data_IF_930535844082
#
_entry.id   IF_930535844082
#
_cell.length_a   1.000
_cell.length_b   1.000
_cell.length_c   1.000
_cell.angle_alpha   90.00
_cell.angle_beta   90.00
_cell.angle_gamma   90.00
#
_symmetry.space_group_name_H-M   'P 1'
#
loop_
_entity.id
_entity.type
_entity.pdbx_description
1 polymer ?
#
# COMPACT_ATOMS: atom_id res chain seq x y z
N UNK A 1 -7.03 6.65 -9.29
CA UNK A 1 -7.30 7.25 -11.35
C UNK A 1 -6.25 8.45 -11.14
N UNK A 2 -6.47 9.41 -10.48
CA UNK A 2 -6.26 11.14 -10.51
C UNK A 2 -4.81 11.39 -11.44
N UNK A 3 -4.20 10.76 -11.31
CA UNK A 3 -2.54 10.76 -11.80
C UNK A 3 -2.41 10.23 -13.27
N UNK A 4 -3.08 9.18 -13.83
CA UNK A 4 -3.47 8.55 -14.86
C UNK A 4 -4.21 9.78 -15.58
N UNK A 5 -5.15 10.32 -15.16
CA UNK A 5 -5.92 11.75 -16.16
C UNK A 5 -4.93 12.67 -15.74
N UNK A 6 -4.36 13.42 -15.04
CA UNK A 6 -3.14 14.64 -15.07
C UNK A 6 -2.07 14.28 -16.24
N UNK A 7 -1.62 12.86 -16.41
CA UNK A 7 -0.66 12.32 -17.21
C UNK A 7 -0.78 12.84 -18.50
N UNK A 8 -2.31 12.35 -19.09
CA UNK A 8 -2.55 13.02 -20.39
C UNK A 8 -2.07 14.58 -20.80
N UNK A 9 -2.32 14.79 -20.24
CA UNK A 9 -1.76 16.63 -20.51
C UNK A 9 -0.48 17.64 -19.53
N UNK A 10 0.08 16.33 -18.73
CA UNK A 10 1.30 16.72 -18.16
C UNK A 10 2.61 16.08 -18.78
N UNK A 11 3.42 17.10 -19.46
CA UNK A 11 5.09 16.97 -20.24
C UNK A 11 5.47 16.27 -19.11
N UNK A 12 5.58 16.40 -17.94
CA UNK A 12 6.33 15.56 -17.19
C UNK A 12 6.00 13.92 -17.16
N UNK A 13 4.83 13.78 -17.65
CA UNK A 13 4.63 12.12 -17.71
C UNK A 13 5.22 11.75 -19.36
N UNK A 14 5.66 12.50 -20.19
CA UNK A 14 6.20 11.88 -21.56
C UNK A 14 7.80 11.17 -21.23
N UNK A 15 7.15 9.73 -21.20
CA UNK A 15 8.34 9.00 -21.46
C UNK A 15 8.73 8.73 -19.89
N UNK A 16 8.36 9.16 -18.80
CA UNK A 16 8.36 8.84 -17.40
C UNK A 16 7.86 7.78 -16.92
N UNK A 17 9.02 6.96 -16.02
CA UNK A 17 8.07 6.16 -15.08
C UNK A 17 7.87 6.60 -13.81
N UNK A 18 6.64 6.78 -13.16
CA UNK A 18 5.95 7.35 -11.82
C UNK A 18 5.59 6.44 -11.18
N UNK A 19 6.43 6.58 -9.84
CA UNK A 19 6.17 5.52 -9.18
C UNK A 19 4.73 6.33 -7.92
N UNK A 20 4.02 5.33 -7.51
CA UNK A 20 2.48 6.30 -6.71
C UNK A 20 2.44 5.81 -5.43
N UNK A 21 2.99 6.45 -4.31
CA UNK A 21 2.17 6.11 -3.27
C UNK A 21 1.21 7.22 -2.64
N UNK A 22 1.05 6.83 -1.07
CA UNK A 22 0.13 7.33 -0.55
C UNK A 22 1.23 9.06 -0.03
N UNK A 23 0.56 9.38 1.25
CA UNK A 23 1.18 10.86 1.53
C UNK A 23 1.81 10.38 2.41
N UNK A 24 1.98 9.10 3.36
CA UNK A 24 3.11 8.50 3.97
C UNK A 24 3.69 6.90 3.89
N UNK A 25 4.46 6.73 4.31
CA UNK A 25 5.23 5.38 3.69
C UNK A 25 4.94 4.42 5.25
N UNK A 26 3.25 3.49 4.94
CA UNK A 26 2.74 2.78 6.22
C UNK A 26 3.56 1.89 6.45
N UNK A 27 3.86 1.40 7.54
CA UNK A 27 3.99 -0.38 7.42
C UNK A 27 2.62 -0.44 8.21
N UNK A 28 2.38 -2.14 7.85
CA UNK A 28 1.02 -2.87 7.92
C UNK A 28 0.36 -2.77 9.26
N UNK A 29 1.46 -2.77 10.81
CA UNK A 29 1.44 -2.42 12.17
C UNK A 29 0.27 -0.84 12.18
N UNK A 30 1.20 -0.02 11.70
CA UNK A 30 1.21 1.24 11.62
C UNK A 30 -0.62 1.21 10.76
N UNK A 31 -0.77 0.74 10.48
CA UNK A 31 -2.24 0.67 9.15
C UNK A 31 -3.19 0.05 10.28
N UNK A 32 -2.99 -1.17 10.75
CA UNK A 32 -3.65 -1.76 11.96
C UNK A 32 -3.99 -0.58 12.92
N UNK A 33 -2.63 -0.08 13.90
CA UNK A 33 -3.09 0.83 14.56
C UNK A 33 -3.63 1.80 14.50
N UNK A 34 -3.86 2.83 13.01
CA UNK A 34 -4.76 3.19 12.94
C UNK A 34 -6.57 2.82 12.62
N UNK A 35 -6.54 1.61 12.38
CA UNK A 35 -7.43 1.46 12.40
C UNK A 35 -8.64 0.77 13.80
N UNK A 36 -7.58 0.72 14.44
CA UNK A 36 -7.41 0.63 16.26
C UNK A 36 -8.51 1.79 17.19
N UNK A 37 -6.99 2.75 16.24
CA UNK A 37 -7.81 4.32 17.06
C UNK A 37 -9.18 4.68 16.38
N UNK A 38 -9.30 4.61 15.29
CA UNK A 38 -10.31 5.05 14.75
C UNK A 38 -12.11 4.41 15.35
N UNK A 39 -11.74 3.02 15.01
CA UNK A 39 -12.92 2.07 15.10
C UNK A 39 -12.62 1.90 16.98
N UNK A 40 -11.80 2.32 17.73
CA UNK A 40 -11.79 2.02 19.20
C UNK A 40 -12.02 0.32 19.51
N UNK A 41 -11.55 -0.54 18.63
CA UNK A 41 -11.60 -1.88 18.28
C UNK A 41 -10.25 -2.55 18.46
N UNK A 42 -9.99 -3.65 18.99
CA UNK A 42 -8.50 -4.19 18.95
C UNK A 42 -8.85 -5.26 17.79
N UNK A 43 -7.86 -4.91 16.80
CA UNK A 43 -7.28 -6.26 16.09
C UNK A 43 -6.90 -7.48 15.96
N UNK A 44 -6.89 -8.45 16.18
CA UNK A 44 -6.07 -9.88 16.45
C UNK A 44 -5.16 -10.10 15.49
N UNK A 45 -3.95 -9.74 15.58
CA UNK A 45 -2.47 -10.10 14.83
C UNK A 45 -2.18 -11.85 15.00
N UNK A 46 -1.79 -12.18 13.28
CA UNK A 46 -0.98 -13.25 13.62
C UNK A 46 0.11 -12.85 12.52
N UNK A 47 1.19 -13.38 13.09
CA UNK A 47 2.52 -13.20 12.60
C UNK A 47 3.12 -14.16 11.64
N UNK A 48 3.64 -14.30 10.54
CA UNK A 48 4.41 -15.37 9.84
C UNK A 48 5.88 -14.66 9.50
N UNK A 49 6.78 -15.30 9.46
CA UNK A 49 8.04 -14.96 9.33
C UNK A 49 8.40 -15.14 7.81
N UNK A 50 9.34 -14.10 7.67
CA UNK A 50 10.02 -14.46 5.77
C UNK A 50 10.35 -15.65 5.56
N UNK A 51 10.61 -16.83 6.38
CA UNK A 51 11.10 -18.41 6.07
C UNK A 51 9.94 -18.83 5.37
N UNK A 52 8.48 -18.69 6.59
CA UNK A 52 7.77 -19.22 6.50
C UNK A 52 6.84 -19.04 5.46
N UNK A 53 6.86 -18.00 4.87
CA UNK A 53 6.29 -17.46 3.30
C UNK A 53 6.68 -18.08 2.44
N UNK A 54 8.57 -17.83 2.29
CA UNK A 54 9.04 -18.49 1.54
C UNK A 54 9.16 -20.06 1.30
N UNK A 55 8.41 -20.84 2.48
CA UNK A 55 8.58 -22.13 2.81
C UNK A 55 7.34 -22.56 2.14
N UNK A 56 6.37 -21.83 2.19
CA UNK A 56 5.06 -22.00 1.01
C UNK A 56 4.90 -21.82 0.11
N UNK A 57 5.45 -20.50 -0.41
CA UNK A 57 5.71 -19.93 -1.94
C UNK A 57 6.24 -21.28 -2.90
N UNK A 58 7.52 -22.15 -1.78
CA UNK A 58 8.06 -23.08 -2.69
C UNK A 58 7.01 -24.55 -2.62
N UNK A 59 6.21 -25.04 -1.52
CA UNK A 59 5.53 -26.14 -1.33
C UNK A 59 4.73 -26.17 -2.36
N UNK A 60 3.79 -25.14 -2.62
CA UNK A 60 2.61 -24.83 -2.95
C UNK A 60 2.87 -24.70 -4.84
N UNK A 61 1.78 -25.55 -5.59
CA UNK A 61 1.81 -25.55 -6.96
C UNK A 61 0.41 -24.98 -7.44
N UNK A 62 -0.52 -24.38 -6.54
CA UNK A 62 -1.03 -23.55 -6.98
C UNK A 62 -0.53 -22.01 -7.58
N UNK A 63 -0.41 -21.65 -8.81
CA UNK A 63 -0.54 -20.38 -8.78
C UNK A 63 -1.00 -19.02 -8.21
N UNK A 64 -1.57 -19.19 -7.54
CA UNK A 64 -2.53 -18.14 -7.04
C UNK A 64 -2.10 -18.29 -5.56
N UNK A 65 -1.43 -19.39 -5.00
CA UNK A 65 -1.12 -18.96 -4.13
C UNK A 65 0.56 -19.06 -4.00
N UNK A 66 1.30 -19.07 -4.90
CA UNK A 66 2.69 -18.94 -4.69
C UNK A 66 2.68 -17.18 -5.39
N UNK A 67 1.70 -16.61 -6.03
CA UNK A 67 1.71 -15.17 -5.98
C UNK A 67 1.58 -14.93 -4.71
N UNK A 68 0.38 -15.16 -3.76
CA UNK A 68 -0.02 -14.11 -2.60
C UNK A 68 1.54 -14.79 -1.80
N UNK A 69 1.69 -15.58 -1.66
CA UNK A 69 3.32 -16.07 -0.69
C UNK A 69 4.27 -14.94 -0.94
N UNK A 70 4.03 -14.72 -2.59
CA UNK A 70 5.45 -14.00 -3.12
C UNK A 70 5.42 -12.47 -2.44
N UNK A 71 3.60 -12.21 -2.83
CA UNK A 71 3.27 -10.75 -2.50
C UNK A 71 3.58 -10.58 -1.08
N UNK A 72 3.03 -11.30 0.07
CA UNK A 72 3.22 -11.53 1.67
C UNK A 72 5.08 -10.77 2.02
N UNK A 73 5.83 -11.33 1.36
CA UNK A 73 7.44 -11.28 1.35
C UNK A 73 7.36 -10.06 0.46
N UNK A 74 7.29 -9.67 -0.45
CA UNK A 74 7.31 -8.35 -0.46
C UNK A 74 7.10 -7.34 0.07
N UNK A 75 5.87 -7.62 0.65
CA UNK A 75 5.20 -6.70 1.54
C UNK A 75 5.95 -6.70 3.05
N UNK A 76 6.35 -7.37 3.60
CA UNK A 76 7.45 -7.79 4.58
C UNK A 76 9.10 -7.18 4.39
N UNK A 77 8.99 -6.87 3.08
CA UNK A 77 10.18 -6.65 3.13
C UNK A 77 10.07 -5.31 3.18
N UNK A 78 8.97 -4.41 2.66
CA UNK A 78 8.58 -3.27 2.57
C UNK A 78 9.90 -2.30 1.27
N UNK A 79 8.87 -2.09 0.85
CA UNK A 79 9.04 -1.11 -0.59
C UNK A 79 8.54 0.52 -0.54
N UNK A 80 8.96 1.92 0.46
CA UNK A 80 8.62 2.79 1.01
C UNK A 80 8.66 3.70 -0.65
N UNK A 81 7.92 4.41 -0.99
CA UNK A 81 7.58 4.92 -2.52
C UNK A 81 8.18 6.58 -2.08
N UNK A 82 8.90 7.30 -2.31
CA UNK A 82 9.05 8.63 -1.88
C UNK A 82 8.34 9.66 -2.66
N UNK A 83 7.10 10.15 -2.51
CA UNK A 83 6.36 10.86 -3.40
C UNK A 83 6.48 12.30 -3.15
N UNK A 84 7.94 12.66 -3.11
CA UNK A 84 8.37 14.38 -3.23
C UNK A 84 8.49 14.38 -4.34
N UNK A 85 9.09 14.16 -5.28
CA UNK A 85 9.19 14.46 -6.33
C UNK A 85 8.13 14.41 -7.56
N UNK A 86 7.71 13.26 -6.83
CA UNK A 86 6.13 12.99 -8.20
C UNK A 86 4.92 13.80 -7.95
N UNK A 87 5.07 14.59 -6.64
CA UNK A 87 3.99 15.97 -6.39
C UNK A 87 4.15 17.20 -6.47
N UNK A 88 6.00 17.10 -6.67
CA UNK A 88 6.46 18.34 -7.79
C UNK A 88 5.87 18.58 -8.80
N UNK A 89 5.90 17.55 -9.37
CA UNK A 89 5.29 17.24 -10.87
C UNK A 89 3.75 17.28 -11.10
N UNK A 90 3.25 16.50 -9.60
CA UNK A 90 1.52 16.25 -10.14
C UNK A 90 1.61 16.95 -8.64
N UNK A 91 0.82 18.15 -8.38
CA UNK A 91 0.49 18.61 -6.88
C UNK A 91 -0.70 18.28 -7.09
N UNK A 92 -1.12 16.75 -7.18
CA UNK A 92 -2.51 16.46 -6.57
C UNK A 92 -2.70 15.85 -4.82
N UNK A 93 -3.44 16.44 -4.43
CA UNK A 93 -4.08 15.82 -3.15
C UNK A 93 -4.03 14.24 -2.53
N UNK A 94 -3.44 14.16 -2.38
CA UNK A 94 -3.20 12.47 -1.49
C UNK A 94 -4.13 12.25 -0.47
N UNK A 95 -5.14 11.34 -0.30
CA UNK A 95 -5.56 10.40 0.70
C UNK A 95 -4.82 9.71 1.67
N UNK A 96 -4.79 10.50 3.16
CA UNK A 96 -4.17 9.37 3.84
C UNK A 96 -4.99 7.93 4.32
N UNK A 97 -4.31 7.08 4.80
CA UNK A 97 -5.10 5.90 5.70
C UNK A 97 -5.92 6.40 6.37
N UNK A 98 -5.69 7.08 7.06
CA UNK A 98 -6.53 7.96 8.16
C UNK A 98 -7.83 8.16 7.82
N UNK A 99 -7.84 9.54 6.91
CA UNK A 99 -9.03 9.91 6.16
C UNK A 99 -9.96 8.70 5.79
N UNK A 100 -8.91 7.69 4.84
CA UNK A 100 -10.11 6.78 4.23
C UNK A 100 -10.77 5.87 5.38
N UNK A 101 -10.12 5.47 6.58
CA UNK A 101 -10.61 4.43 7.37
C UNK A 101 -11.93 4.92 7.83
N UNK A 102 -11.77 6.56 8.95
CA UNK A 102 -12.70 7.02 9.03
C UNK A 102 -14.04 7.58 7.87
N UNK A 103 -13.68 7.23 6.46
CA UNK A 103 -14.72 7.32 5.33
C UNK A 103 -15.77 6.23 5.61
N UNK A 104 -14.73 5.16 5.42
CA UNK A 104 -15.03 3.59 5.45
C UNK A 104 -16.04 3.36 6.61
N UNK A 105 -15.37 3.55 7.90
CA UNK A 105 -16.12 3.43 9.14
C UNK A 105 -17.70 3.98 9.74
N UNK A 106 -17.90 5.36 8.53
CA UNK A 106 -19.02 6.14 8.60
C UNK A 106 -19.99 5.95 8.06
N UNK A 107 -19.54 4.75 6.97
CA UNK A 107 -20.95 4.18 6.38
C UNK A 107 -21.34 3.35 6.33
N UNK A 108 -21.37 2.83 7.60
CA UNK A 108 -21.78 2.23 8.23
C UNK A 108 -22.97 1.79 9.59
#
# INVERSE_FOLDING_TARGET
ARFAVASLTNPAAANAILELGGPAALSPLQVVAIYEEISGRTIALTYVSAEELAAQQAATTDPMQQSFAALMRCFAAGDPIDMTATLVAFPLPLTSVKEFVRKQLVSV
#
